data_IF_923945449145
#
_entry.id   IF_923945449145
#
_cell.length_a   1.000
_cell.length_b   1.000
_cell.length_c   1.000
_cell.angle_alpha   90.00
_cell.angle_beta   90.00
_cell.angle_gamma   90.00
#
_symmetry.space_group_name_H-M   'P 1'
#
loop_
_entity.id
_entity.type
_entity.pdbx_description
1 polymer ?
#
# COMPACT_ATOMS: atom_id res chain seq x y z
N UNK A 1 -4.39 -15.75 0.97
CA UNK A 1 -3.21 -14.95 0.11
C UNK A 1 -3.03 -13.55 0.62
N UNK A 2 -4.06 -12.73 -0.07
CA UNK A 2 -4.15 -11.13 0.47
C UNK A 2 -3.84 -10.93 1.33
N UNK A 3 -4.79 -11.38 2.07
CA UNK A 3 -4.57 -10.94 3.56
C UNK A 3 -3.89 -11.15 4.53
N UNK A 4 -3.44 -12.01 4.10
CA UNK A 4 -2.00 -12.67 4.68
C UNK A 4 -0.67 -11.53 4.56
N UNK A 5 -0.77 -11.43 3.75
CA UNK A 5 0.32 -10.17 2.57
C UNK A 5 0.11 -8.92 3.06
N UNK A 6 -0.80 -8.14 3.19
CA UNK A 6 -1.60 -7.49 3.49
C UNK A 6 -1.26 -6.66 4.82
N UNK A 7 -1.72 -7.70 5.69
CA UNK A 7 -1.47 -7.80 7.47
C UNK A 7 0.15 -7.86 7.66
N UNK A 8 1.15 -8.37 7.18
CA UNK A 8 2.31 -8.72 7.58
C UNK A 8 2.97 -7.41 6.79
N UNK A 9 2.83 -6.79 5.51
CA UNK A 9 3.16 -5.34 5.34
C UNK A 9 2.53 -4.14 6.07
N UNK A 10 0.96 -3.95 6.40
CA UNK A 10 0.49 -3.27 7.30
C UNK A 10 1.07 -3.09 9.06
N UNK A 11 1.59 -4.32 9.07
CA UNK A 11 2.30 -5.13 10.79
C UNK A 11 3.87 -4.28 10.54
N UNK A 12 4.37 -4.27 9.47
CA UNK A 12 5.88 -4.37 9.38
C UNK A 12 5.75 -2.49 9.09
N UNK A 13 4.93 -2.01 8.36
CA UNK A 13 5.10 -0.28 8.14
C UNK A 13 4.96 0.27 9.39
N UNK A 14 4.11 0.37 10.51
CA UNK A 14 4.10 0.78 11.69
C UNK A 14 5.24 0.52 12.78
N UNK A 15 5.77 -1.24 12.36
CA UNK A 15 7.57 -1.45 13.64
C UNK A 15 8.37 -0.40 13.05
N UNK A 16 8.42 -0.44 11.70
CA UNK A 16 9.75 0.31 10.99
C UNK A 16 9.46 2.00 10.75
N UNK A 17 8.36 1.94 11.21
CA UNK A 17 7.98 3.82 11.47
C UNK A 17 8.78 4.31 13.13
N UNK A 18 8.20 3.17 14.05
CA UNK A 18 8.31 3.06 15.26
C UNK A 18 9.54 3.35 15.86
N UNK A 19 9.98 2.23 15.49
CA UNK A 19 11.70 1.94 15.48
C UNK A 19 12.36 3.17 14.85
N UNK A 20 12.58 3.51 13.44
CA UNK A 20 13.24 4.58 13.81
C UNK A 20 12.95 5.86 14.24
N UNK A 21 11.37 5.91 14.88
CA UNK A 21 11.48 6.99 15.60
C UNK A 21 12.03 7.35 16.77
N UNK A 22 12.55 6.00 17.60
CA UNK A 22 12.83 5.87 18.65
C UNK A 22 14.08 6.00 18.45
N UNK A 23 14.75 5.75 17.90
CA UNK A 23 16.41 5.89 17.10
C UNK A 23 16.63 7.47 16.80
N UNK A 24 15.89 7.77 15.58
CA UNK A 24 16.54 9.25 15.58
C UNK A 24 15.84 10.47 16.17
N UNK A 25 14.22 10.13 17.25
CA UNK A 25 13.69 11.20 17.54
C UNK A 25 13.24 12.74 16.46
N UNK A 26 13.39 12.18 15.24
CA UNK A 26 13.20 13.40 14.12
C UNK A 26 11.68 13.12 13.38
N UNK A 27 10.82 13.97 13.45
CA UNK A 27 9.83 13.57 12.49
C UNK A 27 9.98 13.80 10.99
N UNK A 28 10.94 13.85 10.92
CA UNK A 28 11.42 14.33 9.29
C UNK A 28 11.96 13.16 8.58
N UNK A 29 12.59 12.12 9.54
CA UNK A 29 13.05 11.08 9.04
C UNK A 29 12.30 10.05 9.36
N UNK A 30 10.52 10.20 9.68
CA UNK A 30 9.22 9.13 9.55
C UNK A 30 8.78 9.21 8.04
N UNK A 31 8.99 11.16 7.86
CA UNK A 31 8.53 11.26 6.32
C UNK A 31 9.47 11.00 5.23
N UNK A 32 10.48 11.32 5.39
CA UNK A 32 11.83 10.23 4.77
C UNK A 32 11.48 8.79 4.53
N UNK A 33 11.03 7.99 5.41
CA UNK A 33 11.00 6.91 5.06
C UNK A 33 9.52 6.76 4.21
N UNK A 34 8.64 7.11 4.59
CA UNK A 34 7.09 7.49 2.92
C UNK A 34 7.71 7.77 1.87
N UNK A 35 8.48 8.81 1.69
CA UNK A 35 8.88 9.24 0.44
C UNK A 35 10.10 8.06 0.21
N UNK A 36 10.83 7.60 0.47
CA UNK A 36 11.62 5.95 -0.11
C UNK A 36 10.88 4.96 -0.16
N UNK A 37 9.78 5.03 0.11
CA UNK A 37 8.72 3.75 -0.14
C UNK A 37 8.09 4.44 -1.46
N UNK A 38 7.64 5.59 -1.37
CA UNK A 38 6.63 6.20 -2.43
C UNK A 38 6.99 6.22 -3.53
N UNK A 39 8.73 6.57 -3.79
CA UNK A 39 9.67 6.73 -5.27
C UNK A 39 9.49 5.85 -5.85
N UNK A 40 10.27 4.43 -5.00
CA UNK A 40 10.09 3.38 -6.24
C UNK A 40 8.37 2.66 -6.47
N UNK A 41 7.72 2.87 -5.81
CA UNK A 41 6.43 2.14 -5.87
C UNK A 41 5.96 3.06 -7.03
N UNK A 42 6.23 4.17 -6.83
CA UNK A 42 5.52 5.10 -8.40
C UNK A 42 5.78 4.72 -9.17
N UNK A 43 7.62 4.72 -9.46
CA UNK A 43 8.61 4.87 -10.45
C UNK A 43 8.16 3.57 -11.01
N UNK A 44 7.95 2.35 -10.28
CA UNK A 44 7.90 0.97 -10.60
C UNK A 44 6.19 0.86 -11.13
N UNK A 45 5.57 1.28 -10.74
CA UNK A 45 3.81 1.02 -10.88
C UNK A 45 3.54 0.78 -12.44
N UNK A 46 4.03 2.00 -13.02
CA UNK A 46 3.92 1.77 -14.68
C UNK A 46 4.23 0.74 -15.56
N UNK A 47 5.87 0.46 -14.96
CA UNK A 47 6.54 -0.42 -15.60
C UNK A 47 5.96 -2.36 -14.92
N UNK A 48 5.63 -2.31 -13.98
CA UNK A 48 5.30 -3.13 -13.49
C UNK A 48 3.56 -3.15 -14.21
N UNK A 49 2.83 -2.84 -13.97
CA UNK A 49 1.72 -3.00 -15.30
C UNK A 49 1.76 -3.55 -16.18
N UNK A 50 3.30 -2.72 -16.49
CA UNK A 50 3.29 -3.54 -18.21
C UNK A 50 3.72 -5.27 -18.31
N UNK A 51 4.77 -5.55 -17.13
CA UNK A 51 5.02 -6.69 -16.73
C UNK A 51 4.31 -8.11 -16.33
N UNK A 52 3.32 -6.97 -15.71
CA UNK A 52 2.81 -7.83 -15.01
C UNK A 52 1.23 -8.60 -15.93
N UNK A 53 1.00 -7.86 -17.07
CA UNK A 53 -0.12 -8.06 -18.55
C UNK A 53 0.94 -9.41 -19.29
N UNK A 54 2.18 -8.97 -19.38
CA UNK A 54 2.95 -9.90 -19.94
C UNK A 54 3.46 -10.93 -19.38
N UNK A 55 4.03 -10.87 -18.34
CA UNK A 55 4.70 -12.22 -17.45
C UNK A 55 3.22 -12.95 -16.73
N UNK A 56 3.97 -14.28 -16.40
CA UNK A 56 2.98 -15.12 -15.58
C UNK A 56 2.55 -14.93 -14.45
N UNK A 57 1.64 -14.28 -13.82
CA UNK A 57 0.97 -13.34 -13.04
C UNK A 57 1.63 -14.41 -11.45
N UNK A 58 1.45 -15.31 -11.60
CA UNK A 58 1.87 -16.49 -10.24
C UNK A 58 3.75 -16.02 -10.16
N UNK A 59 4.43 -16.53 -10.97
CA UNK A 59 5.28 -16.51 -11.05
C UNK A 59 6.10 -15.40 -10.73
N UNK A 60 5.53 -13.89 -11.26
CA UNK A 60 5.86 -12.44 -10.65
C UNK A 60 5.74 -12.52 -9.31
N UNK A 61 4.32 -12.80 -8.57
CA UNK A 61 3.66 -12.74 -7.43
C UNK A 61 4.81 -13.37 -6.69
N UNK A 62 5.45 -14.39 -7.27
CA UNK A 62 6.15 -15.37 -6.16
C UNK A 62 7.67 -14.54 -6.02
N UNK A 63 7.78 -13.98 -7.11
CA UNK A 63 9.14 -13.36 -7.05
C UNK A 63 9.18 -12.16 -5.87
N UNK A 64 8.09 -11.29 -6.25
CA UNK A 64 7.36 -10.10 -5.12
C UNK A 64 7.42 -10.43 -3.73
N UNK A 65 7.19 -11.78 -3.60
CA UNK A 65 6.53 -12.25 -2.06
C UNK A 65 8.24 -12.99 -1.62
N UNK A 66 9.14 -13.35 -2.42
CA UNK A 66 10.19 -13.65 -2.09
C UNK A 66 11.27 -12.60 -1.66
N UNK A 67 11.29 -11.60 -2.46
CA UNK A 67 11.72 -10.26 -2.26
C UNK A 67 11.46 -9.25 -0.93
N UNK A 68 10.28 -9.39 -0.75
CA UNK A 68 9.64 -9.30 0.68
C UNK A 68 10.13 -9.62 1.77
N UNK A 69 10.14 -10.89 1.57
CA UNK A 69 10.67 -12.44 2.67
C UNK A 69 11.98 -11.67 2.62
N UNK A 70 12.80 -11.17 1.99
CA UNK A 70 14.49 -11.52 2.11
C UNK A 70 14.88 -10.13 2.61
N UNK A 71 13.92 -8.97 2.15
CA UNK A 71 14.01 -7.67 3.12
C UNK A 71 13.51 -7.88 4.49
N UNK A 72 12.49 -8.71 4.91
CA UNK A 72 12.33 -8.98 6.39
C UNK A 72 13.20 -9.33 7.03
N UNK A 73 14.10 -10.80 6.14
CA UNK A 73 14.62 -11.58 7.23
C UNK A 73 16.18 -10.37 7.45
N UNK A 74 16.40 -9.20 6.19
CA UNK A 74 18.01 -9.02 6.48
C UNK A 74 17.14 -7.98 7.29
N UNK A 75 16.14 -7.19 7.45
CA UNK A 75 15.62 -6.29 8.53
C UNK A 75 16.12 -6.96 10.06
N UNK A 76 15.43 -8.27 10.17
CA UNK A 76 15.46 -9.34 11.50
C UNK A 76 17.24 -9.22 11.79
N UNK A 77 17.93 -9.74 11.08
CA UNK A 77 19.08 -10.15 11.11
C UNK A 77 19.62 -8.57 11.73
N UNK A 78 19.27 -7.42 10.88
CA UNK A 78 19.73 -5.98 11.01
C UNK A 78 19.57 -5.82 12.70
N UNK A 79 18.49 -5.95 12.95
CA UNK A 79 17.59 -5.76 13.97
C UNK A 79 17.91 -6.26 15.37
N UNK A 80 18.53 -7.99 14.97
CA UNK A 80 19.08 -8.70 16.31
C UNK A 80 19.59 -8.09 16.65
N UNK A 81 19.67 -8.53 18.69
CA UNK A 81 20.75 -8.08 19.48
C UNK A 81 21.98 -8.43 19.55
N UNK A 82 22.15 -9.26 18.02
CA UNK A 82 23.98 -9.07 17.87
C UNK A 82 24.42 -8.25 17.39
N UNK A 83 23.84 -6.97 16.86
CA UNK A 83 24.22 -6.16 15.72
C UNK A 83 24.99 -4.75 16.71
N UNK A 84 24.44 -4.24 17.55
CA UNK A 84 24.95 -3.34 18.49
C UNK A 84 26.14 -4.19 19.28
N UNK A 85 26.55 -5.09 18.76
CA UNK A 85 27.82 -5.84 19.63
C UNK A 85 29.10 -6.05 18.88
N UNK A 86 28.87 -5.38 17.80
CA UNK A 86 30.21 -5.31 16.69
C UNK A 86 29.63 -3.42 16.09
N UNK A 87 29.68 -2.83 16.73
CA UNK A 87 30.28 -1.45 16.18
C UNK A 87 29.64 -0.82 15.46
N UNK A 88 28.20 -1.74 14.74
CA UNK A 88 27.57 -1.36 13.36
C UNK A 88 26.45 -0.44 13.46
N UNK A 89 26.50 0.32 14.92
CA UNK A 89 24.88 0.99 14.77
C UNK A 89 24.67 2.02 14.10
N UNK A 90 25.42 2.68 13.43
CA UNK A 90 25.03 3.78 12.62
C UNK A 90 24.77 3.14 10.86
N UNK A 91 24.91 2.28 11.24
CA UNK A 91 24.48 1.41 9.37
C UNK A 91 23.05 0.94 9.60
N UNK A 92 22.31 0.82 10.97
CA UNK A 92 21.18 0.07 11.29
C UNK A 92 19.95 0.82 10.00
N UNK A 93 20.12 2.24 10.68
CA UNK A 93 19.27 3.28 9.83
C UNK A 93 19.43 3.33 8.30
N UNK A 94 20.41 3.31 7.32
CA UNK A 94 20.89 3.27 6.12
C UNK A 94 20.21 2.17 5.50
N UNK A 95 20.69 0.87 6.25
CA UNK A 95 20.12 -0.67 5.75
C UNK A 95 18.67 -0.66 5.68
N UNK A 96 17.38 0.18 6.78
CA UNK A 96 16.03 -0.06 6.91
C UNK A 96 15.39 0.91 5.95
N UNK A 97 16.41 2.15 5.14
CA UNK A 97 15.92 2.72 4.21
C UNK A 97 16.43 2.14 3.14
N UNK A 98 17.01 1.13 2.77
CA UNK A 98 17.31 0.69 2.01
C UNK A 98 16.58 -0.60 1.49
N UNK A 99 15.74 -1.05 2.54
CA UNK A 99 14.74 -2.24 2.57
C UNK A 99 13.77 -1.85 2.62
N UNK A 100 13.15 -0.30 2.99
CA UNK A 100 11.85 0.41 2.50
C UNK A 100 12.18 0.29 1.33
N UNK A 101 13.12 0.69 0.45
CA UNK A 101 13.04 1.06 -0.83
C UNK A 101 13.01 -0.09 -1.53
N UNK A 102 13.43 -1.01 -1.38
CA UNK A 102 13.11 -2.54 -1.84
C UNK A 102 11.71 -3.20 -1.70
N UNK A 103 10.92 -2.80 -0.69
CA UNK A 103 9.73 -2.92 -0.19
C UNK A 103 8.64 -2.12 -0.95
N UNK A 104 9.02 -1.06 -1.23
CA UNK A 104 8.57 -0.10 -2.26
C UNK A 104 8.51 -0.57 -3.42
N UNK A 105 9.65 -0.80 -4.34
CA UNK A 105 9.93 -1.57 -5.57
C UNK A 105 8.61 -2.75 -5.57
N UNK A 106 8.93 -3.65 -4.51
CA UNK A 106 7.97 -5.09 -4.28
C UNK A 106 6.33 -4.24 -4.54
N UNK A 107 6.19 -3.47 -3.96
CA UNK A 107 4.36 -3.16 -3.94
C UNK A 107 4.22 -2.93 -5.57
N UNK A 108 5.25 -1.96 -6.26
CA UNK A 108 5.18 -1.26 -6.76
C UNK A 108 4.52 -2.60 -8.34
N UNK A 109 5.46 -3.82 -8.15
CA UNK A 109 4.67 -4.97 -8.84
C UNK A 109 3.71 -5.67 -8.32
N UNK A 110 3.48 -5.81 -7.03
CA UNK A 110 2.78 -6.28 -5.99
C UNK A 110 0.92 -5.81 -6.56
N UNK A 111 0.46 -4.45 -6.45
CA UNK A 111 -0.42 -3.80 -6.90
C UNK A 111 -1.34 -4.14 -7.91
N UNK A 112 -0.46 -4.04 -8.90
CA UNK A 112 -0.66 -3.96 -10.41
C UNK A 112 -1.38 -5.87 -10.80
N UNK A 113 -0.27 -6.70 -10.40
CA UNK A 113 -0.39 -8.16 -10.26
C UNK A 113 -1.61 -8.64 -10.08
N UNK A 114 -1.84 -8.36 -8.87
CA UNK A 114 -2.60 -8.72 -7.81
C UNK A 114 -4.27 -8.29 -8.37
N UNK A 115 -4.38 -6.60 -8.81
CA UNK A 115 -5.29 -6.62 -10.24
C UNK A 115 -6.18 -7.28 -11.02
N UNK A 116 -4.51 -7.81 -11.44
CA UNK A 116 -4.67 -8.24 -12.95
C UNK A 116 -5.14 -9.90 -12.94
N UNK A 117 -4.42 -10.47 -11.64
CA UNK A 117 -5.03 -12.13 -11.19
C UNK A 117 -7.00 -11.60 -10.67
N UNK A 118 -7.02 -11.17 -9.94
CA UNK A 118 -8.19 -10.84 -9.28
C UNK A 118 -9.49 -10.76 -10.91
N UNK A 119 -8.76 -10.47 -12.06
CA UNK A 119 -9.86 -9.86 -13.09
C UNK A 119 -9.83 -11.29 -13.84
N UNK A 120 -9.05 -12.41 -14.01
CA UNK A 120 -8.79 -13.32 -14.58
C UNK A 120 -9.51 -14.78 -13.96
N UNK A 121 -9.47 -14.73 -12.40
CA UNK A 121 -10.30 -15.84 -11.70
C UNK A 121 -11.02 -15.38 -11.31
N UNK A 122 -12.02 -14.49 -11.53
CA UNK A 122 -13.31 -14.25 -10.76
C UNK A 122 -14.43 -13.90 -12.28
N UNK A 123 -15.40 -14.90 -12.15
CA UNK A 123 -16.52 -14.65 -13.50
C UNK A 123 -17.16 -13.01 -13.18
N UNK A 124 -17.55 -12.42 -14.54
CA UNK A 124 -17.72 -11.30 -14.63
C UNK A 124 -19.59 -10.64 -13.49
N UNK A 125 -20.20 -11.69 -13.61
CA UNK A 125 -20.86 -12.43 -12.81
C UNK A 125 -21.14 -11.76 -11.48
N UNK A 126 -19.94 -12.52 -11.00
CA UNK A 126 -19.53 -12.64 -9.36
C UNK A 126 -18.42 -11.40 -8.94
N UNK A 127 -18.06 -11.00 -10.08
CA UNK A 127 -17.20 -9.42 -9.95
C UNK A 127 -16.98 -8.60 -8.27
N UNK A 128 -18.67 -7.80 -8.41
CA UNK A 128 -19.37 -6.90 -7.04
C UNK A 128 -18.85 -7.95 -5.95
N UNK A 129 -19.33 -9.38 -5.73
CA UNK A 129 -19.03 -9.93 -4.35
C UNK A 129 -17.64 -10.27 -3.80
N UNK A 130 -16.79 -10.63 -5.25
CA UNK A 130 -15.62 -10.99 -5.12
C UNK A 130 -14.72 -9.44 -4.60
N UNK A 131 -14.84 -8.44 -5.10
CA UNK A 131 -14.47 -6.97 -4.99
C UNK A 131 -15.07 -6.61 -3.28
N UNK A 132 -16.21 -7.02 -2.65
CA UNK A 132 -16.94 -6.47 -1.46
C UNK A 132 -16.10 -7.61 -0.64
N UNK A 133 -15.80 -9.04 -0.54
CA UNK A 133 -14.67 -9.50 0.20
C UNK A 133 -13.29 -9.19 -0.05
N UNK A 134 -12.80 -8.77 -1.01
CA UNK A 134 -11.02 -8.42 -0.99
C UNK A 134 -11.39 -6.95 -0.10
N UNK A 135 -12.26 -6.33 -0.61
CA UNK A 135 -11.94 -4.81 0.27
C UNK A 135 -12.53 -5.32 2.04
N UNK A 136 -13.60 -6.12 2.21
CA UNK A 136 -13.64 -6.41 3.78
C UNK A 136 -12.76 -7.03 4.18
N UNK A 137 -11.28 -8.21 3.29
CA UNK A 137 -10.41 -8.84 4.00
C UNK A 137 -9.22 -7.66 4.11
N UNK A 138 -9.26 -6.52 3.07
CA UNK A 138 -8.17 -5.23 3.34
C UNK A 138 -8.32 -4.67 4.20
N UNK A 139 -9.75 -4.43 4.30
CA UNK A 139 -9.78 -3.71 6.34
C UNK A 139 -9.57 -4.01 7.07
N UNK A 140 -9.99 -5.75 7.56
CA UNK A 140 -9.64 -6.57 8.33
C UNK A 140 -8.12 -6.49 8.76
N UNK A 141 -7.04 -6.69 7.61
CA UNK A 141 -5.88 -6.52 7.37
C UNK A 141 -5.63 -5.41 7.75
N UNK A 142 -5.77 -3.94 7.52
CA UNK A 142 -5.18 -2.92 8.18
C UNK A 142 -5.79 -2.66 9.35
N UNK A 143 -6.65 -3.04 9.72
CA UNK A 143 -7.21 -2.92 11.20
C UNK A 143 -6.32 -3.57 12.30
N UNK A 144 -6.02 -5.02 12.10
CA UNK A 144 -5.67 -5.73 12.82
C UNK A 144 -4.17 -6.07 12.66
N UNK A 145 -3.66 -5.58 11.60
CA UNK A 145 -2.24 -5.83 11.22
C UNK A 145 -0.89 -4.64 12.14
N UNK A 146 -1.61 -3.57 11.84
CA UNK A 146 -0.73 -2.00 13.32
C UNK A 146 -1.30 -2.39 14.39
N UNK A 147 -2.47 -3.22 14.69
CA UNK A 147 -2.75 -3.45 15.98
C UNK A 147 -1.85 -4.73 17.11
N UNK A 148 -2.13 -5.89 16.33
CA UNK A 148 -1.17 -6.71 16.48
C UNK A 148 0.33 -6.39 16.64
N UNK A 149 0.54 -6.00 15.59
CA UNK A 149 2.08 -5.37 15.41
C UNK A 149 2.26 -4.53 16.45
N UNK A 150 1.69 -2.96 17.07
CA UNK A 150 2.43 -2.56 17.96
C UNK A 150 2.09 -3.55 19.28
N UNK A 151 1.00 -4.52 19.59
CA UNK A 151 1.43 -5.01 20.86
C UNK A 151 2.41 -5.86 20.63
N UNK A 152 2.55 -6.69 19.75
CA UNK A 152 3.63 -8.08 20.06
C UNK A 152 4.94 -7.07 19.82
N UNK A 153 5.45 -5.99 19.38
CA UNK A 153 6.16 -4.95 19.38
C UNK A 153 6.74 -4.41 21.07
N UNK A 154 5.63 -4.00 21.41
CA UNK A 154 5.59 -3.53 22.99
C UNK A 154 5.63 -4.83 23.94
N UNK A 155 5.33 -5.69 24.00
CA UNK A 155 5.61 -7.20 24.83
C UNK A 155 7.02 -7.29 24.21
N UNK A 156 7.05 -8.00 23.03
CA UNK A 156 8.24 -9.11 23.30
C UNK A 156 9.57 -8.52 22.55
N UNK A 157 9.08 -6.94 21.73
CA UNK A 157 10.10 -6.73 21.48
C UNK A 157 10.71 -6.59 19.88
N UNK A 158 11.46 -6.11 19.29
CA UNK A 158 11.90 -6.09 17.78
C UNK A 158 11.65 -7.27 17.07
N UNK A 159 12.57 -7.83 17.59
CA UNK A 159 13.05 -9.45 17.08
C UNK A 159 12.05 -10.73 16.65
N UNK A 160 11.24 -10.50 18.00
CA UNK A 160 10.11 -11.33 18.01
C UNK A 160 8.89 -10.76 16.46
N UNK A 161 8.83 -9.71 17.08
CA UNK A 161 7.72 -9.14 15.65
C UNK A 161 8.31 -9.23 14.55
N UNK A 162 9.48 -9.60 14.00
CA UNK A 162 9.55 -9.34 12.62
C UNK A 162 9.67 -10.98 12.34
N UNK A 163 9.85 -12.31 13.23
CA UNK A 163 9.55 -13.84 13.15
C UNK A 163 8.32 -13.48 12.99
N UNK A 164 7.38 -13.27 13.27
CA UNK A 164 5.74 -13.28 13.01
C UNK A 164 5.55 -12.66 11.97
N UNK A 165 6.01 -11.23 11.51
CA UNK A 165 5.97 -11.12 9.85
C UNK A 165 5.93 -12.19 8.77
N UNK A 166 7.43 -12.71 9.00
CA UNK A 166 8.22 -13.95 8.01
C UNK A 166 7.26 -14.81 8.44
N UNK A 167 6.83 -15.13 9.65
CA UNK A 167 6.04 -16.82 9.36
C UNK A 167 3.99 -16.59 8.72
N UNK A 168 4.23 -15.34 9.02
CA UNK A 168 2.85 -14.89 7.79
C UNK A 168 3.07 -14.76 6.68
N UNK A 169 4.03 -13.98 6.27
CA UNK A 169 4.64 -14.12 4.83
C UNK A 169 4.74 -15.53 3.95
N UNK A 170 5.61 -16.17 5.24
CA UNK A 170 5.85 -17.40 4.42
C UNK A 170 4.52 -18.28 3.86
N UNK A 171 3.31 -18.59 5.15
CA UNK A 171 1.79 -19.15 4.97
C UNK A 171 1.31 -18.07 3.64
N UNK A 172 2.03 -16.77 3.29
CA UNK A 172 1.10 -15.94 2.17
C UNK A 172 1.96 -16.55 1.06
N UNK A 173 3.46 -17.05 1.20
CA UNK A 173 3.97 -17.63 -0.34
C UNK A 173 3.61 -19.25 -0.24
N UNK A 174 3.54 -19.69 0.47
CA UNK A 174 2.76 -21.07 0.37
C UNK A 174 1.50 -21.23 0.05
N UNK A 175 1.00 -20.48 0.29
CA UNK A 175 -1.06 -19.96 -0.04
C UNK A 175 -0.83 -19.99 -1.79
N UNK A 176 -0.09 -19.36 -2.59
CA UNK A 176 0.35 -18.68 -3.79
C UNK A 176 0.85 -19.83 -4.36
N UNK A 177 1.82 -20.75 -3.85
CA UNK A 177 2.37 -21.79 -4.52
C UNK A 177 1.19 -22.64 -5.19
N UNK A 178 0.32 -22.64 -3.90
CA UNK A 178 -0.69 -23.88 -4.65
C UNK A 178 -1.83 -23.32 -5.00
N UNK A 179 -1.78 -22.08 -5.73
CA UNK A 179 -2.64 -21.54 -6.64
C UNK A 179 -2.45 -22.00 -7.81
N UNK A 180 -3.37 -22.55 -8.90
CA UNK A 180 -3.13 -22.89 -10.30
C UNK A 180 -2.75 -21.97 -11.18
N UNK A 181 -1.59 -22.92 -12.22
CA UNK A 181 -0.94 -22.06 -13.20
C UNK A 181 -1.89 -21.45 -14.31
N UNK A 182 -2.24 -20.52 -13.69
CA UNK A 182 -3.07 -19.64 -15.74
C UNK A 182 -2.22 -19.40 -16.35
N UNK A 183 -2.35 -20.07 -17.25
CA UNK A 183 -1.39 -19.74 -18.35
C UNK A 183 -1.87 -17.88 -18.91
N UNK A 184 -0.71 -17.61 -19.09
CA UNK A 184 -0.82 -16.01 -20.15
C UNK A 184 -1.23 -16.00 -21.16
N UNK A 185 -2.95 -15.87 -21.28
CA UNK A 185 -3.46 -15.51 -23.04
C UNK A 185 -3.18 -14.28 -23.71
N UNK A 186 -1.94 -13.77 -23.05
CA UNK A 186 -1.47 -12.00 -23.90
C UNK A 186 0.05 -12.30 -24.73
N UNK A 187 -0.41 -12.29 -25.49
CA UNK A 187 0.92 -12.58 -27.07
C UNK A 187 -0.04 -11.07 -27.73
N UNK A 188 0.95 -9.99 -28.00
CA UNK A 188 2.01 -10.17 -28.95
C UNK A 188 3.32 -9.20 -29.13
N UNK A 189 4.27 -9.60 -29.91
CA UNK A 189 5.52 -8.46 -30.75
C UNK A 189 5.34 -7.08 -30.79
N UNK A 190 5.54 -6.32 -29.86
CA UNK A 190 5.76 -4.70 -29.58
C UNK A 190 6.98 -4.53 -28.64
N UNK A 191 7.24 -3.55 -29.09
CA UNK A 191 8.65 -2.75 -27.80
C UNK A 191 8.46 -2.12 -26.99
N UNK A 192 9.04 -2.04 -25.51
CA UNK A 192 7.97 -1.83 -24.45
C UNK A 192 7.79 -0.16 -24.57
N UNK A 193 8.88 0.72 -25.19
CA UNK A 193 8.56 1.61 -25.36
C UNK A 193 7.59 2.37 -25.91
N UNK A 194 7.24 1.74 -26.82
CA UNK A 194 5.87 1.80 -27.79
C UNK A 194 4.64 1.56 -27.44
N UNK A 195 4.86 0.61 -26.37
CA UNK A 195 3.22 0.25 -26.12
C UNK A 195 3.28 0.89 -24.71
N UNK A 196 3.90 1.54 -24.01
CA UNK A 196 3.48 2.81 -22.58
C UNK A 196 3.37 3.42 -23.38
N UNK A 197 3.94 4.27 -24.57
CA UNK A 197 3.85 5.28 -25.29
C UNK A 197 2.72 5.12 -25.28
N UNK A 198 1.74 4.47 -25.99
CA UNK A 198 0.54 4.19 -26.85
C UNK A 198 -0.13 4.61 -25.73
N UNK A 199 -0.48 3.67 -24.01
CA UNK A 199 -0.81 3.63 -22.96
C UNK A 199 -1.03 5.09 -22.35
N UNK A 200 0.17 6.01 -22.49
CA UNK A 200 -0.05 7.20 -22.00
C UNK A 200 -0.47 8.19 -22.93
N UNK A 201 -0.58 8.14 -24.17
CA UNK A 201 -1.44 8.56 -24.99
C UNK A 201 -2.89 8.80 -24.99
N UNK A 202 -3.54 7.42 -24.78
CA UNK A 202 -4.33 6.35 -24.80
C UNK A 202 -5.12 7.13 -23.60
N UNK A 203 -4.58 7.67 -22.34
CA UNK A 203 -4.74 8.15 -21.27
C UNK A 203 -5.31 10.02 -21.77
N UNK A 204 -4.05 10.26 -22.04
CA UNK A 204 -4.43 11.49 -22.61
C UNK A 204 -5.37 12.19 -23.99
N UNK A 205 -5.26 11.28 -24.63
CA UNK A 205 -6.39 11.24 -25.37
C UNK A 205 -8.13 11.02 -25.03
N UNK A 206 -7.88 10.68 -23.72
CA UNK A 206 -9.41 10.10 -23.31
C UNK A 206 -9.61 11.24 -22.41
N UNK A 207 -10.38 11.93 -23.01
CA UNK A 207 -10.55 13.38 -22.51
C UNK A 207 -11.13 12.96 -20.64
N UNK A 208 -12.30 12.11 -20.64
CA UNK A 208 -12.78 11.45 -19.15
C UNK A 208 -11.97 11.29 -18.61
N UNK A 209 -11.05 10.38 -19.24
CA UNK A 209 -10.07 9.62 -17.35
C UNK A 209 -9.04 10.96 -17.28
N UNK A 210 -8.41 11.29 -17.81
CA UNK A 210 -7.59 12.98 -17.59
C UNK A 210 -8.44 13.39 -16.40
N UNK A 211 -9.56 14.01 -16.66
CA UNK A 211 -10.32 14.68 -16.04
C UNK A 211 -10.87 13.86 -14.54
N UNK A 212 -10.68 12.83 -14.40
CA UNK A 212 -11.17 11.86 -13.54
C UNK A 212 -9.96 12.13 -12.74
N UNK A 213 -8.67 11.62 -13.02
CA UNK A 213 -7.13 11.32 -12.71
C UNK A 213 -7.23 12.54 -11.91
N UNK A 214 -7.15 13.97 -12.66
CA UNK A 214 -6.99 14.95 -12.29
C UNK A 214 -7.67 15.41 -10.76
N UNK A 215 -9.14 15.31 -10.58
CA UNK A 215 -9.61 15.44 -10.25
C UNK A 215 -9.33 14.48 -8.43
N UNK A 216 -9.30 13.40 -8.88
CA UNK A 216 -8.86 12.21 -7.90
C UNK A 216 -7.34 13.03 -7.19
N UNK A 217 -6.09 13.46 -7.75
CA UNK A 217 -5.34 14.23 -7.30
C UNK A 217 -5.53 15.15 -6.72
N UNK A 218 -6.57 16.36 -7.40
CA UNK A 218 -6.60 17.15 -6.08
C UNK A 218 -7.46 17.02 -5.04
N UNK A 219 -8.59 16.17 -4.99
CA UNK A 219 -9.13 15.31 -3.44
C UNK A 219 -7.79 15.00 -3.01
N UNK A 220 -7.37 14.22 -3.19
CA UNK A 220 -5.65 13.05 -2.14
C UNK A 220 -4.92 14.57 -1.85
N UNK A 221 -4.53 15.60 -2.61
CA UNK A 221 -4.25 16.58 -2.14
C UNK A 221 -4.57 17.18 -1.04
N UNK A 222 -5.96 17.59 -0.40
CA UNK A 222 -6.28 18.34 0.44
C UNK A 222 -6.45 17.07 1.84
N UNK A 223 -6.65 15.89 1.07
CA UNK A 223 -6.37 14.54 1.67
C UNK A 223 -5.15 14.61 2.42
N UNK A 224 -3.98 15.23 2.40
CA UNK A 224 -3.33 15.50 3.31
C UNK A 224 -2.94 16.75 4.16
N UNK A 225 -3.99 17.88 4.29
CA UNK A 225 -4.11 18.47 5.06
C UNK A 225 -4.96 17.92 6.66
N UNK A 226 -5.47 16.74 5.91
CA UNK A 226 -6.48 15.76 7.73
C UNK A 226 -5.17 15.17 8.03
N UNK A 227 -4.10 14.78 7.48
CA UNK A 227 -2.98 14.58 8.53
C UNK A 227 -2.05 15.03 9.35
N UNK A 228 -2.10 16.64 8.84
CA UNK A 228 -1.49 17.34 9.75
C UNK A 228 -2.82 17.94 11.18
N UNK A 229 -3.56 17.18 11.03
CA UNK A 229 -4.72 17.84 11.89
C UNK A 229 -4.13 17.72 13.48
N UNK A 230 -3.56 16.43 13.69
CA UNK A 230 -3.47 16.12 15.18
C UNK A 230 -1.65 17.57 15.45
N UNK A 231 -1.53 17.91 14.52
CA UNK A 231 -0.58 19.20 14.67
C UNK A 231 -1.16 20.41 15.06
N UNK A 232 -2.29 20.72 14.05
CA UNK A 232 -2.85 21.89 14.32
C UNK A 232 -3.77 21.85 15.29
N UNK A 233 -4.42 20.81 16.06
CA UNK A 233 -5.49 20.47 17.33
C UNK A 233 -4.26 21.04 18.49
N UNK A 234 -3.34 20.35 18.53
CA UNK A 234 -2.38 20.22 19.56
C UNK A 234 -1.50 21.36 20.04
N UNK A 235 -0.73 22.33 18.75
CA UNK A 235 0.08 22.91 18.83
C UNK A 235 -0.31 24.15 18.44
N UNK A 236 -1.45 24.96 17.68
CA UNK A 236 -1.94 25.65 17.43
C UNK A 236 -3.00 26.26 17.80
N UNK A 237 -4.12 25.40 17.92
CA UNK A 237 -5.72 25.38 18.63
C UNK A 237 -5.86 25.25 19.73
N UNK A 238 -4.73 24.20 20.46
CA UNK A 238 -4.58 23.75 22.09
C UNK A 238 -5.79 22.94 22.07
N UNK A 239 -6.69 22.69 21.49
CA UNK A 239 -7.92 21.69 21.70
C UNK A 239 -7.66 20.35 21.51
N UNK A 240 -7.59 19.70 23.32
CA UNK A 240 -6.86 18.47 23.29
C UNK A 240 -7.78 17.79 22.65
N UNK A 241 -7.49 16.08 23.37
CA UNK A 241 -8.14 15.32 22.08
C UNK A 241 -9.45 15.04 21.49
N UNK A 242 -10.59 16.03 22.73
CA UNK A 242 -11.21 16.29 21.93
C UNK A 242 -11.96 17.07 20.89
N UNK A 243 -10.99 17.76 20.55
CA UNK A 243 -10.80 18.56 19.71
C UNK A 243 -10.85 18.28 17.91
N UNK A 244 -9.76 17.73 18.22
CA UNK A 244 -9.34 16.57 17.46
C UNK A 244 -10.63 15.44 16.81
N UNK A 245 -11.17 14.82 17.97
CA UNK A 245 -12.01 13.93 17.47
C UNK A 245 -13.49 15.08 16.34
N UNK A 246 -13.97 16.10 17.17
CA UNK A 246 -14.92 16.82 16.48
C UNK A 246 -14.46 17.01 15.08
N UNK A 247 -12.99 17.28 14.88
CA UNK A 247 -12.37 17.83 13.55
C UNK A 247 -12.67 16.26 12.56
N UNK A 248 -12.06 15.14 13.15
CA UNK A 248 -11.96 14.06 12.63
C UNK A 248 -13.72 13.48 12.39
N UNK A 249 -14.48 13.71 12.96
CA UNK A 249 -15.70 13.44 12.50
C UNK A 249 -16.24 14.79 11.67
N UNK A 250 -15.55 15.48 11.54
CA UNK A 250 -16.62 16.55 10.70
C UNK A 250 -15.94 15.88 9.26
N UNK A 251 -15.04 15.32 9.19
CA UNK A 251 -14.61 14.86 7.65
C UNK A 251 -15.31 13.73 7.36
N UNK A 252 -15.31 12.70 8.72
CA UNK A 252 -16.01 11.50 8.34
C UNK A 252 -17.72 11.76 7.96
N UNK A 253 -18.13 12.76 8.56
CA UNK A 253 -19.45 13.42 8.38
C UNK A 253 -19.35 13.60 6.84
N UNK A 254 -18.86 14.27 6.65
CA UNK A 254 -18.59 15.29 4.82
C UNK A 254 -19.10 13.85 4.28
N UNK A 255 -17.91 12.77 4.44
CA UNK A 255 -17.40 12.04 3.37
C UNK A 255 -19.16 10.61 3.33
N UNK A 256 -19.85 10.59 4.26
CA UNK A 256 -21.13 9.99 4.65
C UNK A 256 -22.07 10.64 3.77
N UNK A 257 -22.52 11.66 4.26
CA UNK A 257 -23.32 12.96 3.11
C UNK A 257 -22.98 12.64 1.93
N UNK A 258 -21.60 12.90 1.23
CA UNK A 258 -21.34 12.57 0.05
C UNK A 258 -21.88 10.84 -0.52
N UNK A 259 -21.65 10.31 0.44
CA UNK A 259 -21.69 8.73 -0.11
C UNK A 259 -23.61 8.08 -0.28
N UNK A 260 -24.15 9.26 0.91
CA UNK A 260 -25.53 9.03 0.31
C UNK A 260 -26.07 9.42 -0.97
N UNK A 261 -25.46 10.80 -0.76
CA UNK A 261 -26.03 11.63 -2.26
C UNK A 261 -25.74 10.89 -3.10
N UNK A 262 -24.67 10.21 -3.59
CA UNK A 262 -24.14 9.38 -4.47
C UNK A 262 -24.96 8.04 -4.62
N UNK A 263 -25.69 7.20 -3.88
CA UNK A 263 -26.03 6.12 -3.75
C UNK A 263 -27.57 6.40 -4.81
N UNK A 264 -28.06 7.82 -4.23
CA UNK A 264 -29.00 8.55 -5.18
C UNK A 264 -28.81 8.81 -7.13
N UNK A 265 -27.42 9.32 -6.84
CA UNK A 265 -26.97 9.97 -8.32
C UNK A 265 -25.39 8.80 -8.76
N UNK A 266 -25.94 7.66 -9.32
CA UNK A 266 -24.88 7.06 -9.73
C UNK A 266 -24.04 7.51 -10.62
N UNK A 267 -22.60 7.71 -10.26
CA UNK A 267 -21.28 8.32 -11.01
C UNK A 267 -21.39 7.99 -12.35
N UNK A 268 -22.10 6.69 -13.00
CA UNK A 268 -21.87 6.28 -14.40
C UNK A 268 -23.36 7.29 -15.07
N UNK A 269 -24.34 7.71 -15.17
CA UNK A 269 -25.47 8.27 -15.86
C UNK A 269 -24.41 10.11 -15.78
N UNK A 270 -24.00 10.42 -15.37
CA UNK A 270 -23.07 11.67 -15.51
C UNK A 270 -21.65 11.97 -14.86
N UNK A 271 -20.47 11.32 -16.03
CA UNK A 271 -19.16 11.13 -14.67
C UNK A 271 -18.76 12.65 -14.38
N UNK A 272 -18.82 13.70 -15.01
CA UNK A 272 -17.96 14.68 -15.30
C UNK A 272 -19.00 15.31 -13.72
N UNK A 273 -20.28 15.66 -13.33
CA UNK A 273 -20.63 16.57 -12.63
C UNK A 273 -20.98 15.35 -11.12
N UNK A 274 -21.37 14.51 -11.42
CA UNK A 274 -21.47 13.40 -10.38
C UNK A 274 -19.92 13.20 -9.68
N UNK A 275 -18.49 13.48 -10.39
CA UNK A 275 -17.25 13.25 -10.11
C UNK A 275 -17.19 14.54 -9.16
N UNK A 276 -17.20 15.76 -9.92
CA UNK A 276 -17.10 17.03 -9.50
C UNK A 276 -17.71 17.25 -7.73
N UNK A 277 -19.34 16.14 -7.94
CA UNK A 277 -19.21 16.62 -6.23
C UNK A 277 -18.95 14.92 -5.07
N UNK A 278 -18.15 14.39 -5.51
CA UNK A 278 -18.16 13.35 -4.23
C UNK A 278 -16.44 13.66 -4.20
N UNK A 279 -15.82 14.51 -5.04
CA UNK A 279 -14.44 15.29 -4.12
C UNK A 279 -14.80 16.44 -3.57
#
# INVERSE_FOLDING_TARGET
MRFFFTFSYRMQAVIIGFHIYKLTNDPLALGLIGLSEAIPAIGIALYGGYLADKLEKRGLLLKVFCGVILCSIVMLVATSSYMPKYGLGDYIVPTMYAMIFGIGVARGFFSPTTFSVMAQIVPRELYPNATTWNSSSWQFASIIGPAIGGLVYGYFGITVTYFVIIFFLVIAFACIFFLNKHQPKFVPTTNIVQSLSEGIKFVFKTRMMVWAMTLDLFSVFFGGAVALLPVFAHDILKVGAQGLGYMQAASSLGAVVTMLIMTRHSPMHKPWRNLLIAV
#
